data_IF_600343899721
#
_entry.id   IF_600343899721
#
_cell.length_a   1.000
_cell.length_b   1.000
_cell.length_c   1.000
_cell.angle_alpha   90.00
_cell.angle_beta   90.00
_cell.angle_gamma   90.00
#
_symmetry.space_group_name_H-M   'P 1'
#
loop_
_entity.id
_entity.type
_entity.pdbx_description
1 polymer ?
#
# COMPACT_ATOMS: atom_id res chain seq x y z
N UNK A 1 7.43 11.98 6.46
CA UNK A 1 6.89 10.86 8.01
C UNK A 1 6.13 9.68 7.42
N UNK A 2 4.90 9.80 6.76
CA UNK A 2 3.95 8.67 6.52
C UNK A 2 4.72 8.30 5.50
N UNK A 3 5.31 8.31 4.62
CA UNK A 3 5.44 7.53 3.08
C UNK A 3 6.74 6.27 3.24
N UNK A 4 7.50 6.64 4.17
CA UNK A 4 8.29 5.56 5.38
C UNK A 4 7.47 4.78 6.17
N UNK A 5 6.30 4.81 6.59
CA UNK A 5 5.59 3.85 7.48
C UNK A 5 5.26 2.72 6.40
N UNK A 6 4.41 3.38 5.66
CA UNK A 6 3.56 2.57 4.44
C UNK A 6 5.20 1.81 3.66
N UNK A 7 6.00 1.88 3.15
CA UNK A 7 7.69 1.21 3.23
C UNK A 7 7.51 0.55 4.04
N UNK A 8 7.71 0.25 5.55
CA UNK A 8 7.64 -0.33 6.18
C UNK A 8 6.43 -1.59 6.43
N UNK A 9 5.24 -1.69 5.84
CA UNK A 9 4.19 -2.59 5.69
C UNK A 9 4.11 -3.22 4.36
N UNK A 10 4.23 -2.29 3.47
CA UNK A 10 4.27 -3.07 1.52
C UNK A 10 5.85 -3.84 1.35
N UNK A 11 6.66 -2.90 1.89
CA UNK A 11 8.01 -3.37 1.48
C UNK A 11 8.62 -3.92 2.91
N UNK A 12 7.82 -4.64 3.43
CA UNK A 12 7.98 -5.88 4.71
C UNK A 12 8.66 -7.15 4.13
N UNK A 13 9.45 -7.25 4.06
CA UNK A 13 9.84 -9.02 3.99
C UNK A 13 9.08 -9.88 4.40
N UNK A 14 7.72 -10.60 3.76
CA UNK A 14 7.34 -11.71 4.61
C UNK A 14 8.09 -13.19 3.88
N UNK A 15 8.83 -13.09 4.64
CA UNK A 15 9.62 -14.43 4.45
C UNK A 15 9.09 -15.44 3.90
N UNK A 16 9.88 -16.07 3.15
CA UNK A 16 9.20 -17.25 2.03
C UNK A 16 8.26 -18.36 2.24
N UNK A 17 7.94 -18.27 3.77
CA UNK A 17 6.65 -19.37 3.28
C UNK A 17 5.54 -18.76 3.97
N UNK A 18 5.35 -17.21 3.78
CA UNK A 18 3.86 -17.06 4.16
C UNK A 18 3.00 -16.73 2.84
N UNK A 19 1.83 -16.41 2.93
CA UNK A 19 1.20 -15.73 2.20
C UNK A 19 1.68 -14.42 1.57
N UNK A 20 2.09 -13.98 0.79
CA UNK A 20 2.79 -13.02 -0.04
C UNK A 20 1.82 -11.69 -0.03
N UNK A 21 0.45 -12.04 -0.35
CA UNK A 21 -0.59 -11.18 0.45
C UNK A 21 -1.03 -10.55 1.74
N UNK A 22 -0.05 -11.44 3.02
CA UNK A 22 -0.60 -11.02 4.06
C UNK A 22 0.38 -10.11 4.40
N UNK A 23 -0.51 -8.79 5.08
CA UNK A 23 0.44 -7.65 5.30
C UNK A 23 -0.01 -7.56 7.12
N UNK A 24 1.14 -7.19 7.57
CA UNK A 24 1.06 -7.02 9.27
C UNK A 24 -0.10 -5.64 9.47
N UNK A 25 -0.73 -5.61 10.75
CA UNK A 25 -1.86 -4.93 10.95
C UNK A 25 -1.46 -3.27 11.11
N UNK A 26 -2.49 -2.61 9.93
CA UNK A 26 -1.51 -0.45 9.99
C UNK A 26 -2.03 -0.24 11.26
N UNK A 27 -0.79 1.07 11.84
CA UNK A 27 -1.59 2.15 12.78
C UNK A 27 -2.69 2.40 11.64
N UNK A 28 -3.74 2.91 12.83
CA UNK A 28 -5.20 3.54 12.76
C UNK A 28 -5.41 4.56 12.06
N UNK A 29 -3.81 5.71 12.24
CA UNK A 29 -3.37 7.02 11.59
C UNK A 29 -3.54 6.71 10.25
N UNK A 30 -2.82 5.27 9.94
CA UNK A 30 -2.76 5.21 8.00
C UNK A 30 -3.73 5.00 7.48
N UNK A 31 -5.39 4.24 8.16
CA UNK A 31 -6.49 4.02 7.51
C UNK A 31 -7.10 5.06 6.87
N UNK A 32 -7.76 5.15 5.41
CA UNK A 32 -8.27 5.90 4.29
C UNK A 32 -6.99 7.31 4.26
N UNK A 33 -5.61 7.00 4.44
CA UNK A 33 -5.10 8.03 3.56
C UNK A 33 -4.35 7.64 2.25
N UNK A 34 -4.34 8.57 1.32
CA UNK A 34 -3.87 8.13 0.17
C UNK A 34 -2.67 8.43 0.22
N UNK A 35 -2.05 6.86 -0.94
CA UNK A 35 -0.50 7.20 -0.87
C UNK A 35 -0.12 6.87 -1.82
N UNK A 36 1.05 7.91 -2.71
CA UNK A 36 1.51 7.69 -3.82
C UNK A 36 2.99 7.60 -4.10
N UNK A 37 3.52 6.47 -5.05
CA UNK A 37 4.70 6.58 -5.64
C UNK A 37 4.87 7.46 -6.68
N UNK A 38 6.09 7.89 -6.45
CA UNK A 38 6.97 8.73 -7.75
C UNK A 38 6.29 8.26 -8.98
N UNK A 39 6.05 8.60 -10.07
CA UNK A 39 5.86 8.53 -11.71
C UNK A 39 6.73 7.58 -12.23
N UNK A 40 7.03 6.40 -12.32
CA UNK A 40 7.97 5.55 -13.02
C UNK A 40 7.70 4.80 -14.19
N UNK A 41 8.16 5.29 -15.60
CA UNK A 41 7.78 4.70 -16.70
C UNK A 41 6.94 4.88 -17.22
N UNK A 42 5.77 6.12 -17.02
CA UNK A 42 4.63 6.59 -17.62
C UNK A 42 3.25 5.79 -16.63
N UNK A 43 3.84 5.34 -15.47
CA UNK A 43 2.71 4.97 -14.36
C UNK A 43 2.89 5.38 -13.17
N UNK A 44 1.49 6.13 -12.77
CA UNK A 44 1.22 6.44 -11.92
C UNK A 44 0.79 5.48 -10.68
N UNK A 45 1.34 5.24 -9.53
CA UNK A 45 0.52 4.26 -8.78
C UNK A 45 0.11 4.91 -7.25
N UNK A 46 -1.25 4.67 -6.90
CA UNK A 46 -1.62 4.97 -5.81
C UNK A 46 -1.82 3.56 -4.97
N UNK A 47 -2.40 4.22 -3.76
CA UNK A 47 -2.77 2.96 -2.77
C UNK A 47 -3.75 3.74 -1.73
N UNK A 48 -4.44 3.16 -0.93
CA UNK A 48 -4.99 3.27 0.28
C UNK A 48 -5.19 2.13 1.06
N UNK A 49 -4.96 2.09 2.17
CA UNK A 49 -5.94 1.24 3.27
C UNK A 49 -6.83 1.67 3.50
N UNK A 50 -8.12 0.53 3.70
CA UNK A 50 -9.20 1.04 4.16
C UNK A 50 -9.35 -0.29 5.02
N UNK A 51 -10.49 -0.30 5.97
CA UNK A 51 -11.03 -1.62 6.66
C UNK A 51 -12.46 -1.52 6.24
N UNK A 52 -12.54 -2.69 6.49
CA UNK A 52 -13.38 -3.57 5.56
C UNK A 52 -14.48 -5.01 6.85
N UNK A 53 -15.40 -4.25 7.35
CA UNK A 53 -15.56 -4.86 8.62
C UNK A 53 -14.38 -5.02 9.80
N UNK A 54 -13.95 -6.74 10.00
CA UNK A 54 -13.02 -6.18 11.00
C UNK A 54 -11.41 -6.42 10.12
N UNK A 55 -11.37 -6.48 8.93
CA UNK A 55 -10.43 -6.64 8.16
C UNK A 55 -9.48 -5.55 7.97
N UNK A 56 -8.38 -5.13 7.35
CA UNK A 56 -7.92 -4.16 6.45
C UNK A 56 -7.27 -4.89 5.16
N UNK A 57 -7.70 -4.01 3.94
CA UNK A 57 -7.50 -4.23 2.90
C UNK A 57 -6.80 -3.21 2.09
N UNK A 58 -5.47 -3.58 1.57
CA UNK A 58 -4.65 -2.54 1.03
C UNK A 58 -5.04 -2.32 -0.36
N UNK A 59 -5.21 -1.33 -1.01
CA UNK A 59 -5.52 -1.38 -2.48
C UNK A 59 -4.51 -0.41 -3.33
N UNK A 60 -3.88 -1.41 -4.41
CA UNK A 60 -3.50 -0.43 -5.11
C UNK A 60 -3.75 -0.39 -6.51
N UNK A 61 -3.97 1.12 -6.85
CA UNK A 61 -4.18 1.45 -8.18
C UNK A 61 -3.22 1.84 -8.97
N UNK A 62 -3.10 1.46 -10.52
CA UNK A 62 -1.68 1.24 -11.16
C UNK A 62 -2.58 2.45 -12.18
N UNK A 63 -2.54 3.68 -13.26
CA UNK A 63 -2.65 3.90 -14.14
C UNK A 63 -1.92 4.80 -15.19
N UNK A 64 -1.57 4.29 -16.27
CA UNK A 64 -0.77 4.93 -17.55
C UNK A 64 -1.15 6.55 -17.36
N UNK A 65 -0.55 7.34 -17.37
CA UNK A 65 -0.89 8.65 -17.60
C UNK A 65 -0.12 8.71 -19.13
N UNK A 66 -0.99 9.02 -19.88
CA UNK A 66 -1.14 9.79 -21.03
C UNK A 66 -0.37 10.94 -21.32
N UNK A 67 0.87 10.80 -21.89
CA UNK A 67 1.30 12.46 -22.49
C UNK A 67 0.61 13.45 -23.04
#
# INVERSE_FOLDING_TARGET
LHIFYLKGILNKDIGVHCDPNLLPPPNHVMVNHLYALSIKDGVVVLSVITRYRQKFVSTLFYKPIAN
#
